data_IF_459282920633
#
_entry.id   IF_459282920633
#
_cell.length_a   1.000
_cell.length_b   1.000
_cell.length_c   1.000
_cell.angle_alpha   90.00
_cell.angle_beta   90.00
_cell.angle_gamma   90.00
#
_symmetry.space_group_name_H-M   'P 1'
#
loop_
_entity.id
_entity.type
_entity.pdbx_description
1 polymer ?
#
# COMPACT_ATOMS: atom_id res chain seq x y z
N UNK A 1 -41.24 0.40 5.69
CA UNK A 1 -40.71 0.32 7.05
C UNK A 1 -41.15 1.52 7.15
N UNK A 2 -41.22 2.49 8.48
CA UNK A 2 -41.57 3.43 9.11
C UNK A 2 -40.31 4.12 8.54
N UNK A 3 -40.95 5.28 8.42
CA UNK A 3 -40.14 7.22 8.19
C UNK A 3 -40.28 8.69 8.70
N UNK A 4 -39.68 8.72 8.64
CA UNK A 4 -39.50 9.97 9.30
C UNK A 4 -39.34 11.30 8.58
N UNK A 5 -39.56 12.56 8.89
CA UNK A 5 -39.02 13.53 8.07
C UNK A 5 -38.31 14.15 8.28
N UNK A 6 -36.89 14.02 7.25
CA UNK A 6 -35.88 14.80 7.76
C UNK A 6 -36.01 16.21 6.72
N UNK A 7 -35.16 17.56 7.30
CA UNK A 7 -35.01 18.62 6.36
C UNK A 7 -33.99 19.26 6.43
N UNK A 8 -33.34 19.65 5.00
CA UNK A 8 -32.32 20.40 4.67
C UNK A 8 -33.16 21.95 3.95
N UNK A 9 -31.44 22.50 3.67
CA UNK A 9 -32.14 24.02 2.66
C UNK A 9 -32.47 23.65 1.40
N UNK A 10 -33.21 22.18 1.12
CA UNK A 10 -33.74 22.23 -0.41
C UNK A 10 -35.19 21.73 -0.01
N UNK A 11 -35.22 21.71 1.62
CA UNK A 11 -36.47 20.63 1.72
C UNK A 11 -36.83 19.16 2.37
N UNK A 12 -38.23 19.30 3.04
CA UNK A 12 -38.05 18.21 3.94
C UNK A 12 -37.81 16.45 2.67
N UNK A 13 -37.48 16.09 3.10
CA UNK A 13 -37.46 14.24 2.58
C UNK A 13 -37.73 12.84 3.39
N UNK A 14 -38.01 12.33 3.16
CA UNK A 14 -38.47 10.97 4.19
C UNK A 14 -37.46 10.36 4.46
N UNK A 15 -37.02 9.61 5.68
CA UNK A 15 -35.56 8.67 6.18
C UNK A 15 -36.15 7.95 6.64
N UNK A 16 -35.55 6.19 6.80
CA UNK A 16 -35.78 5.49 7.65
C UNK A 16 -36.00 5.89 8.71
N UNK A 17 -36.65 5.67 9.87
CA UNK A 17 -37.03 5.71 11.79
C UNK A 17 -35.73 5.33 12.35
N UNK A 18 -34.66 4.14 11.60
CA UNK A 18 -34.47 3.20 12.31
C UNK A 18 -32.53 3.80 11.77
N UNK A 19 -32.76 4.56 11.30
CA UNK A 19 -31.50 5.22 10.69
C UNK A 19 -30.98 6.52 11.49
N UNK A 20 -29.86 6.51 12.13
CA UNK A 20 -28.90 8.06 12.54
C UNK A 20 -28.72 8.94 11.83
N UNK A 21 -28.98 8.83 10.35
CA UNK A 21 -28.60 9.82 9.06
C UNK A 21 -29.75 10.81 8.71
N UNK A 22 -29.51 11.86 8.27
CA UNK A 22 -30.35 12.86 7.63
C UNK A 22 -30.60 13.10 6.70
N UNK A 23 -31.16 14.29 6.38
CA UNK A 23 -31.53 14.68 4.71
C UNK A 23 -30.77 14.37 3.79
N UNK A 24 -29.31 14.94 3.95
CA UNK A 24 -28.45 15.36 2.83
C UNK A 24 -27.44 13.89 2.67
N UNK A 25 -27.43 13.19 3.57
CA UNK A 25 -27.41 11.27 3.44
C UNK A 25 -28.54 10.99 2.56
N UNK A 26 -29.50 11.11 2.80
CA UNK A 26 -30.46 10.34 1.96
C UNK A 26 -30.77 10.92 0.47
N UNK A 27 -30.75 12.10 0.68
CA UNK A 27 -30.52 12.71 -1.01
C UNK A 27 -29.37 12.53 -1.98
N UNK A 28 -28.19 12.23 -0.98
CA UNK A 28 -26.88 11.50 -1.65
C UNK A 28 -27.27 9.98 -2.41
N UNK A 29 -27.98 9.06 -1.39
CA UNK A 29 -28.48 7.66 -1.84
C UNK A 29 -29.64 7.71 -3.07
N UNK A 30 -30.01 9.15 -2.78
CA UNK A 30 -31.04 9.32 -4.44
C UNK A 30 -29.92 9.66 -5.34
N UNK A 31 -29.27 10.27 -5.41
CA UNK A 31 -28.32 11.34 -6.62
C UNK A 31 -27.32 10.65 -7.48
N UNK A 32 -26.28 10.15 -6.42
CA UNK A 32 -25.39 9.41 -6.46
C UNK A 32 -25.48 7.75 -6.69
N UNK A 33 -25.88 6.47 -7.64
CA UNK A 33 -26.10 5.77 -7.84
C UNK A 33 -25.27 5.35 -9.16
N UNK A 34 -24.22 5.13 -8.47
CA UNK A 34 -22.77 5.02 -9.44
C UNK A 34 -21.83 3.94 -8.69
N UNK A 35 -21.63 2.94 -9.56
CA UNK A 35 -20.80 1.75 -8.75
C UNK A 35 -20.86 1.13 -7.62
N UNK A 36 -20.30 -0.02 -7.06
CA UNK A 36 -20.75 -0.27 -6.06
C UNK A 36 -19.62 -0.01 -4.61
N UNK A 37 -18.37 0.72 -4.82
CA UNK A 37 -17.83 1.01 -4.10
C UNK A 37 -18.10 2.18 -3.27
N UNK A 38 -17.59 1.58 -2.04
CA UNK A 38 -18.12 2.47 -0.56
C UNK A 38 -17.17 3.23 -0.28
N UNK A 39 -17.47 4.49 0.46
CA UNK A 39 -16.56 5.04 1.43
C UNK A 39 -15.70 4.12 2.39
N UNK A 40 -14.20 4.16 2.28
CA UNK A 40 -13.57 3.58 3.20
C UNK A 40 -13.69 3.75 4.62
N UNK A 41 -13.98 2.59 5.32
CA UNK A 41 -14.12 2.81 7.01
C UNK A 41 -13.35 3.55 7.46
N UNK A 42 -12.22 3.66 6.63
CA UNK A 42 -10.69 4.50 7.54
C UNK A 42 -11.34 6.05 7.43
N UNK A 43 -11.71 6.31 5.95
CA UNK A 43 -12.14 7.85 5.97
C UNK A 43 -13.46 8.04 7.24
N UNK A 44 -14.00 6.91 7.20
CA UNK A 44 -15.10 7.10 8.15
C UNK A 44 -14.83 7.58 9.68
N UNK A 45 -14.01 6.38 9.65
CA UNK A 45 -12.96 6.81 11.01
C UNK A 45 -12.03 8.15 11.55
N UNK A 46 -11.21 8.03 10.50
CA UNK A 46 -10.84 9.87 10.47
C UNK A 46 -11.55 10.97 10.45
N UNK A 47 -12.91 11.00 9.78
CA UNK A 47 -13.93 12.30 9.73
C UNK A 47 -14.62 12.10 11.51
N UNK A 48 -14.88 11.07 12.07
CA UNK A 48 -15.35 11.03 13.47
C UNK A 48 -14.24 11.20 14.41
N UNK A 49 -12.71 10.87 14.04
CA UNK A 49 -11.82 11.76 14.89
C UNK A 49 -11.87 13.43 14.98
N UNK A 50 -11.93 13.67 13.68
CA UNK A 50 -11.95 14.77 13.32
C UNK A 50 -13.18 15.86 14.27
N UNK A 51 -14.34 15.40 13.97
CA UNK A 51 -15.24 15.74 14.87
C UNK A 51 -15.24 15.57 16.48
N UNK A 52 -14.78 15.04 16.99
CA UNK A 52 -13.93 14.83 18.86
C UNK A 52 -13.16 15.91 18.62
N UNK A 53 -12.47 15.64 18.00
CA UNK A 53 -11.00 16.56 18.03
C UNK A 53 -11.19 18.14 18.28
N UNK A 54 -12.32 18.30 17.35
CA UNK A 54 -13.26 19.97 17.05
C UNK A 54 -14.34 20.46 18.24
N UNK A 55 -14.76 18.81 18.39
CA UNK A 55 -15.62 19.15 19.71
C UNK A 55 -15.11 19.50 21.09
N UNK A 56 -13.81 18.98 21.47
CA UNK A 56 -13.28 19.13 22.49
C UNK A 56 -12.45 20.43 22.36
N UNK A 57 -11.91 20.89 20.79
CA UNK A 57 -11.09 21.99 20.71
C UNK A 57 -12.09 23.28 20.92
N UNK A 58 -13.35 23.34 20.43
CA UNK A 58 -14.48 24.23 20.36
C UNK A 58 -15.11 24.52 22.00
N UNK A 59 -15.18 23.25 22.71
CA UNK A 59 -15.63 23.80 24.26
C UNK A 59 -14.42 24.10 24.37
N UNK A 60 -13.29 23.83 24.50
CA UNK A 60 -11.44 24.70 25.16
C UNK A 60 -11.48 26.05 25.04
N UNK A 61 -12.46 26.71 23.92
CA UNK A 61 -11.90 28.06 23.21
C UNK A 61 -13.03 28.67 23.35
N UNK A 62 -14.20 28.01 24.50
CA UNK A 62 -15.37 28.64 25.12
C UNK A 62 -16.43 28.57 23.95
N UNK A 63 -16.30 27.89 22.76
CA UNK A 63 -17.09 28.47 21.64
C UNK A 63 -18.65 27.37 21.04
N UNK A 64 -18.28 26.42 22.06
CA UNK A 64 -18.93 24.77 21.81
C UNK A 64 -19.53 24.64 23.46
N UNK A 65 -21.10 24.41 23.99
CA UNK A 65 -21.14 24.22 25.00
C UNK A 65 -20.81 22.62 25.76
N UNK A 66 -20.35 22.61 26.93
CA UNK A 66 -19.82 21.40 27.41
C UNK A 66 -20.52 19.91 26.99
N UNK A 67 -21.98 20.02 28.13
CA UNK A 67 -22.92 18.93 27.42
C UNK A 67 -22.70 18.76 25.86
N UNK A 68 -23.28 19.51 25.04
CA UNK A 68 -22.89 18.92 23.65
C UNK A 68 -21.67 18.78 23.17
N UNK A 69 -20.92 18.97 23.48
CA UNK A 69 -19.44 18.57 23.36
C UNK A 69 -19.23 16.95 23.93
N UNK A 70 -19.57 16.78 24.86
CA UNK A 70 -19.55 15.55 25.34
C UNK A 70 -20.20 14.32 24.65
N UNK A 71 -21.70 14.89 24.36
CA UNK A 71 -22.59 14.01 23.35
C UNK A 71 -21.96 13.33 22.20
N UNK A 72 -20.97 15.19 21.63
CA UNK A 72 -20.26 14.63 20.40
C UNK A 72 -19.52 13.90 20.03
N UNK A 73 -18.84 13.91 21.31
CA UNK A 73 -17.67 13.11 21.63
C UNK A 73 -17.91 11.95 21.46
N UNK A 74 -18.62 11.53 22.37
CA UNK A 74 -19.63 10.06 22.89
C UNK A 74 -19.81 9.28 21.99
N UNK A 75 -20.79 10.18 20.96
CA UNK A 75 -21.54 9.51 19.44
C UNK A 75 -20.23 9.19 18.44
N UNK A 76 -19.08 10.06 18.11
CA UNK A 76 -18.14 9.76 17.58
C UNK A 76 -16.95 8.86 18.11
N UNK A 77 -16.82 8.53 19.49
CA UNK A 77 -16.21 7.50 19.64
C UNK A 77 -16.83 5.84 19.30
N UNK A 78 -18.25 6.19 19.39
CA UNK A 78 -18.81 4.80 18.68
C UNK A 78 -18.74 4.87 16.96
N UNK A 79 -18.51 6.02 16.37
CA UNK A 79 -18.45 5.91 15.20
C UNK A 79 -16.56 5.45 14.60
N UNK A 80 -15.93 5.92 15.49
CA UNK A 80 -14.64 5.19 15.53
C UNK A 80 -14.48 3.49 15.74
N UNK A 81 -15.11 3.14 16.98
CA UNK A 81 -15.25 1.78 17.55
C UNK A 81 -15.90 1.01 16.12
N UNK A 82 -16.45 1.47 15.27
CA UNK A 82 -17.25 0.81 14.32
C UNK A 82 -18.71 0.10 14.57
N UNK A 83 -19.29 1.09 15.88
CA UNK A 83 -20.53 0.32 16.40
C UNK A 83 -21.70 0.91 15.30
N UNK A 84 -21.07 1.68 14.54
CA UNK A 84 -21.92 2.23 13.68
C UNK A 84 -22.16 2.07 12.00
N UNK A 85 -21.08 1.23 11.45
CA UNK A 85 -20.77 0.82 10.41
C UNK A 85 -21.78 1.03 9.41
N UNK A 86 -22.96 0.55 9.48
CA UNK A 86 -24.35 0.66 8.61
C UNK A 86 -24.65 1.90 8.05
N UNK A 87 -24.66 2.81 9.53
CA UNK A 87 -24.46 3.97 9.02
C UNK A 87 -23.99 5.25 7.67
N UNK A 88 -23.26 4.23 7.50
CA UNK A 88 -21.94 5.36 6.21
C UNK A 88 -22.16 4.39 4.74
N UNK A 89 -23.57 4.71 4.67
CA UNK A 89 -23.81 3.82 2.70
C UNK A 89 -23.33 4.21 1.72
N UNK A 90 -23.33 5.69 1.84
CA UNK A 90 -22.43 6.24 0.56
C UNK A 90 -21.46 6.42 -0.29
N UNK A 91 -21.62 6.13 -1.62
CA UNK A 91 -20.60 5.19 -2.70
C UNK A 91 -19.11 6.60 -2.59
N UNK A 92 -18.01 5.83 -3.44
CA UNK A 92 -17.22 6.63 -3.38
C UNK A 92 -17.71 7.83 -4.66
N UNK A 93 -18.17 7.60 -5.33
CA UNK A 93 -18.70 8.47 -6.76
C UNK A 93 -19.65 9.48 -6.52
N UNK A 94 -19.32 10.10 -5.36
CA UNK A 94 -19.97 11.39 -4.80
C UNK A 94 -19.17 12.61 -5.44
N UNK A 95 -19.83 13.99 -4.95
CA UNK A 95 -18.93 14.82 -4.91
C UNK A 95 -17.55 14.82 -4.55
N UNK A 96 -16.82 15.86 -5.51
CA UNK A 96 -15.56 15.22 -5.66
C UNK A 96 -14.91 16.24 -4.11
N UNK A 97 -15.33 17.10 -3.42
CA UNK A 97 -15.07 17.57 -2.24
C UNK A 97 -15.18 16.66 -0.77
N UNK A 98 -16.27 15.50 -1.45
CA UNK A 98 -16.78 14.60 -0.34
C UNK A 98 -17.45 15.06 0.73
N UNK A 99 -18.16 16.31 0.56
CA UNK A 99 -19.28 16.76 1.44
C UNK A 99 -20.15 15.76 2.13
N UNK A 100 -21.25 14.88 0.99
CA UNK A 100 -21.30 13.88 1.49
C UNK A 100 -21.72 13.44 2.29
N UNK A 101 -20.07 12.45 2.52
CA UNK A 101 -19.80 11.74 3.48
C UNK A 101 -19.31 12.50 4.38
N UNK A 102 -19.06 14.17 4.73
CA UNK A 102 -18.39 14.92 5.90
C UNK A 102 -19.97 15.16 6.31
N UNK A 103 -21.14 15.50 5.20
CA UNK A 103 -22.46 15.56 6.38
C UNK A 103 -22.81 13.70 6.84
N UNK A 104 -22.70 12.70 5.88
CA UNK A 104 -22.89 11.87 6.89
C UNK A 104 -22.76 11.50 8.05
N UNK A 105 -21.59 12.08 8.28
CA UNK A 105 -20.78 11.60 9.31
C UNK A 105 -21.33 12.82 10.46
N UNK A 106 -21.53 13.69 9.82
CA UNK A 106 -22.27 14.99 10.93
C UNK A 106 -23.52 14.35 11.70
N UNK A 107 -24.51 14.01 10.33
CA UNK A 107 -25.95 13.73 10.82
C UNK A 107 -26.22 12.50 11.71
N UNK A 108 -25.40 11.52 11.23
CA UNK A 108 -25.00 10.15 12.28
C UNK A 108 -24.32 10.39 13.20
N UNK A 109 -23.43 11.37 13.89
CA UNK A 109 -23.31 11.48 15.18
C UNK A 109 -23.91 12.21 16.10
N UNK A 110 -24.60 13.60 15.12
CA UNK A 110 -25.55 14.57 15.35
C UNK A 110 -26.74 13.78 15.89
N UNK A 111 -27.25 12.63 15.59
CA UNK A 111 -28.56 11.92 15.80
C UNK A 111 -28.47 10.93 16.97
N UNK A 112 -27.11 10.09 16.80
CA UNK A 112 -26.83 9.28 17.59
C UNK A 112 -26.44 10.33 19.36
N UNK A 113 -25.88 11.57 19.75
CA UNK A 113 -25.75 12.30 20.46
C UNK A 113 -26.90 12.62 20.95
N UNK A 114 -27.84 12.66 20.09
CA UNK A 114 -29.41 13.20 20.34
C UNK A 114 -30.46 12.17 20.96
N UNK A 115 -30.10 10.90 20.73
CA UNK A 115 -30.55 10.02 21.46
C UNK A 115 -29.92 9.57 22.76
N UNK A 116 -28.82 9.55 22.83
CA UNK A 116 -28.03 9.52 23.94
C UNK A 116 -28.53 10.50 25.35
N UNK A 117 -28.83 12.02 24.54
CA UNK A 117 -29.55 12.28 25.18
C UNK A 117 -31.29 12.28 25.81
N UNK A 118 -31.77 11.49 25.62
CA UNK A 118 -33.06 10.93 25.46
C UNK A 118 -34.05 11.59 24.53
N UNK A 119 -33.88 11.87 23.27
CA UNK A 119 -34.24 12.84 22.52
C UNK A 119 -34.44 11.65 21.00
N UNK A 120 -35.60 11.59 20.54
CA UNK A 120 -35.95 10.79 19.43
C UNK A 120 -34.52 10.52 18.21
N UNK A 121 -34.52 9.17 17.46
CA UNK A 121 -33.16 9.08 16.48
C UNK A 121 -33.49 10.17 15.63
N UNK A 122 -32.80 10.92 14.90
CA UNK A 122 -33.17 12.24 13.66
C UNK A 122 -33.04 13.74 14.63
N UNK A 123 -33.68 14.14 13.77
CA UNK A 123 -33.92 15.39 14.52
C UNK A 123 -32.20 16.53 14.44
N UNK A 124 -32.17 18.08 15.04
CA UNK A 124 -31.33 18.67 15.38
C UNK A 124 -30.85 19.19 16.51
N UNK A 125 -31.96 19.05 17.49
CA UNK A 125 -31.98 19.08 18.79
C UNK A 125 -31.60 18.34 19.76
N UNK A 126 -31.05 18.43 20.71
CA UNK A 126 -30.28 19.32 21.16
C UNK A 126 -28.20 19.61 20.63
N UNK A 127 -28.07 18.21 19.66
CA UNK A 127 -27.20 18.39 18.82
C UNK A 127 -27.50 19.03 17.66
N UNK A 128 -27.17 19.84 16.62
CA UNK A 128 -26.89 20.27 15.61
C UNK A 128 -26.32 19.86 14.27
N UNK A 129 -26.36 18.49 13.47
CA UNK A 129 -24.96 18.20 12.28
C UNK A 129 -24.24 19.28 12.15
N UNK A 130 -24.89 20.90 11.20
CA UNK A 130 -23.62 21.97 11.03
C UNK A 130 -23.47 22.63 11.86
N UNK A 131 -24.04 23.41 13.27
CA UNK A 131 -23.56 24.58 13.95
C UNK A 131 -23.03 23.77 15.02
N UNK A 132 -23.49 22.56 15.56
CA UNK A 132 -22.30 21.80 16.56
C UNK A 132 -21.13 20.69 15.82
N UNK A 133 -22.04 19.57 15.33
CA UNK A 133 -20.69 18.79 14.72
C UNK A 133 -19.67 19.11 14.01
N UNK A 134 -20.26 20.06 12.64
CA UNK A 134 -19.19 21.02 11.98
C UNK A 134 -18.79 22.34 12.44
N UNK A 135 -18.86 22.56 13.53
CA UNK A 135 -18.29 24.24 13.94
C UNK A 135 -16.81 24.22 13.66
N UNK A 136 -16.97 25.75 13.03
CA UNK A 136 -15.41 25.80 13.08
C UNK A 136 -14.63 24.95 11.56
N UNK A 137 -15.21 24.65 10.64
CA UNK A 137 -15.04 23.13 9.64
C UNK A 137 -15.86 23.57 8.28
N UNK A 138 -15.25 23.12 7.27
CA UNK A 138 -15.63 23.29 6.12
C UNK A 138 -15.30 21.71 5.35
N UNK A 139 -15.97 21.13 4.91
CA UNK A 139 -15.93 19.72 4.15
C UNK A 139 -14.81 20.13 3.18
N UNK A 140 -14.26 20.97 2.70
CA UNK A 140 -12.84 21.52 2.25
C UNK A 140 -11.66 20.92 2.86
N UNK A 141 -11.87 21.60 4.06
CA UNK A 141 -10.59 21.23 5.10
C UNK A 141 -10.74 20.04 5.86
N UNK A 142 -11.86 19.49 5.93
CA UNK A 142 -12.27 18.52 7.06
C UNK A 142 -11.87 16.93 6.32
N UNK A 143 -12.34 17.21 4.84
CA UNK A 143 -12.34 15.71 4.08
C UNK A 143 -10.78 15.64 3.92
N UNK A 144 -9.63 16.01 3.29
CA UNK A 144 -8.11 16.20 2.77
C UNK A 144 -7.39 15.74 4.43
N UNK A 145 -7.96 16.53 5.39
CA UNK A 145 -8.07 16.10 6.63
C UNK A 145 -7.87 14.76 7.09
N UNK A 146 -9.28 14.31 6.56
CA UNK A 146 -9.41 12.64 7.33
C UNK A 146 -8.67 11.68 6.13
N UNK A 147 -8.77 11.89 4.89
CA UNK A 147 -7.55 11.43 3.85
C UNK A 147 -6.15 11.49 4.80
N UNK A 148 -5.52 12.32 5.24
CA UNK A 148 -3.78 12.29 5.76
C UNK A 148 -4.28 11.35 6.86
N UNK A 149 -5.24 11.73 7.62
CA UNK A 149 -5.18 10.66 9.13
C UNK A 149 -5.21 9.01 8.56
N UNK A 150 -6.19 8.99 7.61
CA UNK A 150 -6.55 7.53 7.30
C UNK A 150 -5.11 6.67 6.63
N UNK A 151 -4.56 7.66 5.83
CA UNK A 151 -3.66 6.70 4.63
C UNK A 151 -2.46 6.88 5.76
N UNK A 152 -2.31 7.32 6.90
CA UNK A 152 -0.78 7.93 7.52
C UNK A 152 -1.47 5.92 8.56
N UNK A 153 -2.65 6.33 9.27
CA UNK A 153 -2.92 5.30 10.25
C UNK A 153 -2.65 4.00 9.42
N UNK A 154 -3.09 3.68 7.91
CA UNK A 154 -3.20 2.36 6.85
C UNK A 154 -1.40 1.65 6.69
N UNK A 155 -0.66 3.10 6.58
CA UNK A 155 0.54 2.82 5.59
C UNK A 155 1.34 2.00 7.62
N UNK A 156 1.28 3.17 8.64
CA UNK A 156 2.28 2.16 9.78
C UNK A 156 1.42 1.35 10.21
N UNK A 157 0.13 1.07 10.47
CA UNK A 157 -0.70 -0.45 11.18
C UNK A 157 -0.71 -1.57 10.07
N UNK A 158 -1.11 -0.78 9.16
CA UNK A 158 -0.97 -2.50 7.69
C UNK A 158 0.39 -2.78 7.20
N UNK A 159 0.44 -1.38 6.08
CA UNK A 159 1.55 -1.84 5.33
C UNK A 159 2.99 -2.27 5.50
N UNK A 160 3.58 -0.97 6.14
CA UNK A 160 4.88 -1.13 6.91
C UNK A 160 4.89 -2.59 7.61
N UNK A 161 4.51 -3.03 8.67
CA UNK A 161 4.41 -3.92 9.20
C UNK A 161 4.68 -5.26 8.81
N UNK A 162 3.88 -5.87 7.19
CA UNK A 162 3.93 -6.58 6.48
C UNK A 162 5.19 -6.92 5.95
N UNK A 163 5.15 -5.80 4.94
CA UNK A 163 6.00 -5.70 4.10
C UNK A 163 7.55 -6.00 5.05
N UNK A 164 7.61 -5.63 6.46
CA UNK A 164 8.99 -5.84 7.18
C UNK A 164 8.96 -7.42 7.65
N UNK A 165 7.91 -8.22 7.52
CA UNK A 165 7.85 -9.56 7.98
C UNK A 165 8.09 -10.03 6.56
N UNK A 166 7.95 -9.98 5.39
CA UNK A 166 8.08 -10.53 4.34
C UNK A 166 9.62 -10.07 4.15
N UNK A 167 10.05 -8.99 3.90
CA UNK A 167 11.86 -8.55 4.69
C UNK A 167 12.41 -9.30 4.74
N UNK A 168 12.15 -9.60 6.15
CA UNK A 168 12.68 -10.51 7.49
C UNK A 168 12.77 -11.53 7.33
N UNK A 169 11.49 -12.19 6.73
CA UNK A 169 11.90 -13.90 6.13
C UNK A 169 13.08 -13.65 5.19
N UNK A 170 12.72 -13.21 3.98
CA UNK A 170 13.81 -12.89 3.06
C UNK A 170 15.01 -12.91 3.41
N UNK A 171 15.06 -12.43 4.15
CA UNK A 171 16.67 -12.02 5.05
C UNK A 171 17.29 -13.64 5.38
N UNK A 172 16.53 -14.08 6.21
CA UNK A 172 16.86 -15.02 7.27
C UNK A 172 16.81 -16.57 5.65
N UNK A 173 16.37 -16.43 4.93
CA UNK A 173 16.32 -17.05 3.45
C UNK A 173 18.46 -17.01 2.27
N UNK A 174 18.19 -15.27 2.69
CA UNK A 174 19.59 -15.19 1.72
C UNK A 174 20.43 -15.39 2.58
N UNK A 175 19.94 -15.62 4.25
CA UNK A 175 21.66 -16.50 5.04
C UNK A 175 21.41 -17.86 5.05
N UNK A 176 20.32 -18.35 5.20
CA UNK A 176 20.23 -19.92 5.05
C UNK A 176 20.88 -20.33 3.46
N UNK A 177 20.86 -19.68 2.34
CA UNK A 177 21.23 -19.98 1.22
C UNK A 177 22.70 -19.08 0.60
N UNK A 178 23.21 -18.23 1.76
CA UNK A 178 24.11 -17.91 1.13
C UNK A 178 25.51 -18.67 0.65
N UNK A 179 26.03 -19.76 0.85
CA UNK A 179 26.82 -20.64 0.33
C UNK A 179 26.37 -21.47 -0.85
N UNK A 180 25.41 -21.08 -1.61
CA UNK A 180 24.64 -21.80 -2.78
C UNK A 180 25.05 -21.33 -3.64
N UNK A 181 25.92 -21.89 -4.63
CA UNK A 181 26.80 -21.44 -5.97
C UNK A 181 25.80 -21.29 -6.75
N UNK A 182 24.70 -20.89 -7.34
CA UNK A 182 24.20 -21.41 -8.59
C UNK A 182 24.69 -20.17 -10.20
N UNK A 183 23.95 -20.59 -11.46
CA UNK A 183 24.49 -19.75 -12.66
C UNK A 183 23.62 -18.05 -12.46
N UNK A 184 24.29 -17.13 -12.38
CA UNK A 184 23.35 -15.73 -12.37
C UNK A 184 22.77 -15.89 -13.84
N UNK A 185 21.45 -14.89 -14.30
CA UNK A 185 21.43 -14.55 -15.29
C UNK A 185 20.89 -13.47 -16.12
N UNK A 186 21.34 -12.84 -17.15
CA UNK A 186 21.21 -11.27 -17.23
C UNK A 186 20.10 -11.73 -19.00
N UNK A 187 19.42 -10.72 -19.49
CA UNK A 187 18.82 -11.11 -20.53
C UNK A 187 17.63 -12.48 -20.41
N UNK A 188 17.51 -13.09 -19.62
CA UNK A 188 16.85 -14.60 -19.25
C UNK A 188 18.01 -15.94 -20.08
N UNK A 189 19.68 -15.03 -20.04
CA UNK A 189 20.84 -16.27 -20.83
C UNK A 189 21.32 -16.44 -19.63
N UNK A 190 21.82 -17.27 -19.87
CA UNK A 190 23.07 -17.56 -18.74
C UNK A 190 24.49 -17.00 -18.37
N UNK A 191 24.78 -16.82 -17.28
CA UNK A 191 25.43 -15.33 -17.08
C UNK A 191 26.73 -16.28 -16.06
N UNK A 192 27.67 -15.72 -15.78
CA UNK A 192 29.00 -15.87 -14.35
C UNK A 192 27.77 -16.13 -13.18
N UNK A 193 28.39 -17.18 -12.24
CA UNK A 193 28.13 -17.40 -10.99
C UNK A 193 27.40 -16.41 -10.11
N UNK A 194 26.87 -16.72 -9.71
CA UNK A 194 26.49 -15.88 -7.83
C UNK A 194 26.01 -16.93 -6.99
N UNK A 195 25.67 -16.58 -5.43
CA UNK A 195 25.47 -17.84 -4.95
C UNK A 195 23.32 -17.23 -4.85
N UNK A 196 22.56 -17.93 -4.52
CA UNK A 196 21.22 -17.96 -4.35
C UNK A 196 20.70 -16.76 -3.06
N UNK A 197 22.19 -17.11 -2.14
CA UNK A 197 21.41 -15.76 -1.04
C UNK A 197 21.97 -14.36 -1.51
N UNK A 198 23.01 -14.08 -2.37
CA UNK A 198 23.19 -12.80 -3.18
C UNK A 198 22.10 -12.68 -3.83
N UNK A 199 21.32 -13.38 -4.35
CA UNK A 199 20.51 -13.11 -5.44
C UNK A 199 19.06 -12.66 -4.76
N UNK A 200 18.52 -13.35 -3.06
CA UNK A 200 17.88 -13.16 -2.57
C UNK A 200 17.69 -11.25 -2.05
N UNK A 201 19.71 -11.45 -1.27
CA UNK A 201 19.74 -9.66 -0.63
C UNK A 201 19.39 -8.59 -1.60
N UNK A 202 19.13 -9.10 -3.19
CA UNK A 202 18.63 -7.86 -3.68
C UNK A 202 17.42 -7.66 -4.10
N UNK A 203 16.45 -8.99 -3.60
CA UNK A 203 15.02 -8.38 -3.26
C UNK A 203 14.97 -7.88 -1.75
N UNK A 204 15.80 -8.18 -0.87
CA UNK A 204 15.70 -7.68 0.97
C UNK A 204 15.41 -6.37 0.45
N UNK A 205 17.19 -5.97 -0.22
CA UNK A 205 17.57 -4.50 -0.87
C UNK A 205 16.52 -3.63 -1.59
N UNK A 206 16.03 -3.98 -2.33
CA UNK A 206 14.70 -3.71 -2.75
C UNK A 206 13.37 -3.34 -1.70
N UNK A 207 13.25 -4.13 -1.14
CA UNK A 207 12.01 -3.64 -0.08
C UNK A 207 12.53 -2.96 1.06
N UNK A 208 13.71 -2.77 1.24
CA UNK A 208 13.99 -1.91 2.19
C UNK A 208 14.18 -0.68 1.69
N UNK A 209 14.59 -0.37 0.12
CA UNK A 209 14.71 0.84 -0.44
C UNK A 209 12.62 1.57 -0.43
N UNK A 210 12.03 0.78 -0.75
CA UNK A 210 10.62 0.86 -0.80
C UNK A 210 9.72 1.48 0.87
N UNK A 211 10.13 0.85 1.73
CA UNK A 211 10.08 1.58 3.05
C UNK A 211 10.98 2.31 3.50
N UNK A 212 12.09 2.82 3.12
CA UNK A 212 12.78 4.32 3.45
C UNK A 212 12.06 5.41 2.29
N UNK A 213 11.75 5.09 1.17
CA UNK A 213 10.98 6.13 0.56
C UNK A 213 9.02 6.81 1.09
N UNK A 214 8.60 5.54 1.32
CA UNK A 214 7.39 5.94 2.20
C UNK A 214 7.86 6.85 3.49
N UNK A 215 8.78 6.13 4.05
CA UNK A 215 9.17 6.94 5.58
C UNK A 215 9.30 8.42 5.28
N UNK A 216 10.24 8.04 3.91
CA UNK A 216 10.73 10.18 3.88
C UNK A 216 9.49 11.01 3.83
N UNK A 217 8.76 9.97 2.81
CA UNK A 217 7.21 11.38 2.72
C UNK A 217 6.01 11.54 3.80
N UNK A 218 6.00 10.56 4.58
CA UNK A 218 5.31 10.67 5.65
C UNK A 218 5.22 12.22 6.58
N UNK A 219 6.45 13.13 6.50
CA UNK A 219 6.06 14.06 6.98
C UNK A 219 5.04 15.20 6.38
N UNK A 220 5.18 15.27 5.22
CA UNK A 220 4.23 16.07 4.20
C UNK A 220 2.27 15.20 4.18
N UNK A 221 2.57 14.26 4.67
CA UNK A 221 1.03 13.76 4.92
C UNK A 221 0.52 13.81 6.40
N UNK A 222 1.84 14.39 7.40
CA UNK A 222 1.42 14.56 8.64
C UNK A 222 0.63 15.94 8.17
N UNK A 223 0.99 16.90 7.67
CA UNK A 223 0.29 18.67 7.49
C UNK A 223 -1.30 18.25 7.46
N UNK A 224 -2.15 18.73 8.10
CA UNK A 224 -3.35 18.91 8.04
C UNK A 224 -3.92 20.07 7.70
N UNK A 225 -4.92 20.14 6.26
CA UNK A 225 -5.69 21.36 5.84
C UNK A 225 -6.81 22.09 6.64
N UNK A 226 -7.43 21.18 8.12
CA UNK A 226 -8.27 21.45 9.22
C UNK A 226 -7.67 23.28 9.64
N UNK A 227 -8.58 23.98 9.44
CA UNK A 227 -8.79 25.26 9.96
C UNK A 227 -8.52 26.16 8.48
N UNK A 228 -8.19 25.82 7.30
CA UNK A 228 -8.67 26.16 6.26
C UNK A 228 -9.85 26.93 6.17
N UNK A 229 -10.89 26.20 6.46
CA UNK A 229 -12.06 26.70 6.02
C UNK A 229 -12.32 26.22 4.72
N UNK A 230 -13.40 27.22 4.11
CA UNK A 230 -14.03 26.93 2.65
C UNK A 230 -12.76 26.86 1.54
N UNK A 231 -12.05 28.11 1.80
CA UNK A 231 -10.92 28.61 0.85
C UNK A 231 -9.76 28.55 1.04
N UNK A 232 -8.92 28.47 2.44
CA UNK A 232 -7.78 28.52 3.11
C UNK A 232 -7.64 29.58 4.06
N UNK A 233 -8.60 30.44 3.69
CA UNK A 233 -8.81 31.63 5.04
C UNK A 233 -8.68 31.40 6.28
N UNK A 234 -9.73 30.50 6.75
CA UNK A 234 -9.83 30.42 8.42
C UNK A 234 -11.07 30.82 8.55
N UNK A 235 -11.93 31.28 7.33
CA UNK A 235 -13.23 32.24 8.02
C UNK A 235 -14.03 31.20 8.69
N UNK A 236 -14.36 32.34 9.83
CA UNK A 236 -15.97 31.84 11.19
C UNK A 236 -14.49 30.63 12.26
N UNK A 237 -13.58 30.60 11.66
CA UNK A 237 -12.86 29.92 13.06
C UNK A 237 -11.91 30.63 14.35
N UNK A 238 -11.79 30.56 15.28
CA UNK A 238 -10.49 30.75 16.38
C UNK A 238 -9.42 31.17 15.95
N UNK A 239 -8.65 32.27 16.23
CA UNK A 239 -7.20 32.14 16.06
C UNK A 239 -6.19 30.87 15.78
N UNK A 240 -6.40 30.52 17.07
CA UNK A 240 -6.23 29.13 17.69
C UNK A 240 -6.33 28.03 17.23
N UNK A 241 -7.50 27.93 16.46
CA UNK A 241 -8.57 26.61 16.52
C UNK A 241 -7.74 25.35 15.07
N UNK A 242 -6.87 25.77 14.54
CA UNK A 242 -6.25 25.26 13.32
C UNK A 242 -4.74 24.47 14.11
N UNK A 243 -4.35 25.37 14.72
CA UNK A 243 -3.17 24.55 15.42
C UNK A 243 -3.45 23.69 16.88
N UNK A 244 -4.75 23.83 17.46
CA UNK A 244 -4.85 23.25 18.76
C UNK A 244 -6.03 22.18 18.17
N UNK A 245 -6.74 22.41 17.42
CA UNK A 245 -7.28 20.86 16.75
C UNK A 245 -6.38 20.04 16.06
N UNK A 246 -5.27 20.45 15.31
CA UNK A 246 -4.19 19.89 14.81
C UNK A 246 -3.33 18.35 16.07
N UNK A 247 -2.89 19.70 16.76
CA UNK A 247 -2.71 18.78 18.38
C UNK A 247 -3.44 18.07 18.82
N UNK A 248 -4.69 17.74 18.94
CA UNK A 248 -5.71 17.75 19.50
C UNK A 248 -5.78 15.63 18.73
N UNK A 249 -5.81 15.67 17.08
CA UNK A 249 -5.82 14.93 16.61
C UNK A 249 -4.23 14.04 16.65
N UNK A 250 -3.17 14.84 16.76
CA UNK A 250 -2.09 14.35 17.44
C UNK A 250 -2.32 13.35 18.69
N UNK A 251 -2.73 13.87 19.64
CA UNK A 251 -2.60 13.07 20.66
C UNK A 251 -3.33 12.35 20.97
N UNK A 252 -5.09 12.04 20.00
CA UNK A 252 -5.89 10.90 19.86
C UNK A 252 -5.05 9.57 18.95
N UNK A 253 -4.56 10.36 17.94
CA UNK A 253 -3.90 8.88 16.92
C UNK A 253 -2.93 8.43 17.08
N UNK A 254 -2.00 9.34 18.44
CA UNK A 254 -0.78 9.18 18.78
C UNK A 254 0.29 8.99 17.84
N UNK A 255 0.04 9.80 16.77
CA UNK A 255 1.20 10.38 15.84
C UNK A 255 1.41 11.81 15.19
N UNK A 256 2.20 12.47 14.79
CA UNK A 256 3.11 13.94 14.92
C UNK A 256 2.24 14.96 13.80
N UNK A 257 1.22 14.82 13.72
CA UNK A 257 -0.04 15.70 13.02
C UNK A 257 0.42 17.29 13.40
N UNK A 258 0.25 18.13 12.19
CA UNK A 258 0.61 19.22 12.82
C UNK A 258 -0.27 20.29 12.20
N UNK A 259 -0.87 21.06 12.17
CA UNK A 259 -1.16 22.37 11.22
C UNK A 259 -0.53 22.74 10.14
N UNK A 260 -0.97 22.67 8.53
CA UNK A 260 -0.29 22.95 7.46
C UNK A 260 0.19 24.05 7.45
N UNK A 261 1.31 24.49 6.64
CA UNK A 261 1.73 25.91 6.85
C UNK A 261 1.09 26.51 6.01
N UNK A 262 0.32 26.32 5.08
CA UNK A 262 -0.33 26.71 3.82
C UNK A 262 -1.19 26.30 3.10
N UNK A 263 -2.75 26.59 4.08
CA UNK A 263 -4.19 25.92 3.93
C UNK A 263 -5.09 25.81 2.53
N UNK A 264 -4.09 27.11 1.29
CA UNK A 264 -4.61 27.29 0.29
C UNK A 264 -4.01 26.22 -0.52
N UNK A 265 -2.76 25.39 -0.24
CA UNK A 265 -2.53 24.74 -1.26
C UNK A 265 -2.77 23.13 -0.77
N UNK A 266 -3.18 22.65 0.79
CA UNK A 266 -3.72 21.99 1.29
C UNK A 266 -4.88 21.46 1.18
N UNK A 267 -5.58 22.61 0.40
CA UNK A 267 -7.34 22.65 0.04
C UNK A 267 -7.06 22.27 -2.01
N UNK A 268 -6.20 23.20 -2.22
CA UNK A 268 -6.09 22.80 -3.36
C UNK A 268 -5.22 21.52 -4.02
N UNK A 269 -4.61 21.14 -3.75
CA UNK A 269 -3.89 20.21 -4.06
C UNK A 269 -3.49 19.10 -2.92
N UNK A 270 -3.37 17.94 -3.57
CA UNK A 270 -2.71 16.72 -2.79
C UNK A 270 -1.53 16.13 -2.37
N UNK A 271 -0.42 16.42 -2.90
CA UNK A 271 1.07 16.57 -3.34
C UNK A 271 1.91 15.50 -2.37
N UNK A 272 1.43 15.64 -0.96
CA UNK A 272 1.61 14.24 0.00
C UNK A 272 1.27 13.19 -0.27
N UNK A 273 -0.04 13.29 -1.05
CA UNK A 273 -0.63 11.33 -0.97
C UNK A 273 -0.52 11.07 -2.36
N UNK A 274 -0.20 12.43 -3.34
CA UNK A 274 0.36 11.66 -4.73
C UNK A 274 1.70 11.13 -4.71
N UNK A 275 2.11 11.99 -4.04
CA UNK A 275 3.71 11.63 -3.62
C UNK A 275 3.74 9.98 -2.64
N UNK A 276 3.54 9.68 -1.43
CA UNK A 276 3.65 9.01 -0.98
C UNK A 276 2.78 7.99 -1.56
N UNK A 277 1.54 7.97 -2.51
CA UNK A 277 1.23 7.09 -3.42
C UNK A 277 2.57 6.51 -4.32
N UNK A 278 3.28 7.54 -5.19
CA UNK A 278 4.23 7.20 -5.93
C UNK A 278 5.42 6.53 -5.26
N UNK A 279 5.56 6.25 -3.95
CA UNK A 279 6.60 5.67 -3.11
C UNK A 279 5.82 4.20 -2.84
N UNK A 280 4.61 4.14 -2.79
CA UNK A 280 3.88 3.13 -2.94
C UNK A 280 3.88 2.13 -4.42
N UNK A 281 3.85 2.78 -5.19
CA UNK A 281 4.01 1.84 -6.05
C UNK A 281 5.46 2.04 -6.96
N UNK A 282 6.57 2.50 -6.48
CA UNK A 282 7.97 1.89 -6.35
C UNK A 282 7.80 0.60 -5.72
N UNK A 283 7.37 0.41 -4.55
CA UNK A 283 7.46 -1.14 -3.75
C UNK A 283 6.40 -1.66 -4.76
N UNK A 284 5.63 -1.62 -4.67
CA UNK A 284 5.04 -2.53 -6.13
C UNK A 284 5.65 -3.16 -7.28
N UNK A 285 6.11 -1.83 -8.18
CA UNK A 285 6.96 -2.22 -8.87
C UNK A 285 8.37 -3.73 -8.26
N UNK A 286 9.13 -3.49 -6.95
CA UNK A 286 9.80 -4.33 -6.46
C UNK A 286 9.26 -5.57 -6.18
N UNK A 287 8.39 -5.66 -5.75
CA UNK A 287 7.43 -6.44 -5.18
C UNK A 287 7.09 -7.63 -6.56
N UNK A 288 6.51 -7.14 -7.90
CA UNK A 288 6.60 -7.50 -8.91
C UNK A 288 7.38 -8.48 -9.55
N UNK A 289 8.77 -7.68 -9.52
CA UNK A 289 10.18 -8.06 -9.95
C UNK A 289 10.24 -9.25 -8.74
N UNK A 290 10.35 -9.35 -7.40
CA UNK A 290 10.59 -10.71 -6.69
C UNK A 290 9.72 -11.59 -7.15
N UNK A 291 8.17 -11.60 -7.01
CA UNK A 291 7.43 -12.90 -7.26
C UNK A 291 7.33 -13.27 -8.78
N UNK A 292 7.92 -12.10 -9.85
CA UNK A 292 8.37 -13.24 -10.99
C UNK A 292 9.58 -13.78 -11.19
N UNK A 293 10.37 -13.36 -10.19
CA UNK A 293 11.94 -14.49 -9.70
C UNK A 293 11.55 -15.47 -9.08
N UNK A 294 10.86 -15.47 -8.74
CA UNK A 294 10.61 -16.45 -7.63
C UNK A 294 9.23 -17.60 -8.79
N UNK A 295 8.84 -17.07 -9.46
CA UNK A 295 8.07 -17.65 -10.26
C UNK A 295 8.89 -18.27 -11.34
N UNK A 296 9.77 -17.85 -12.15
CA UNK A 296 10.45 -18.42 -12.76
C UNK A 296 11.49 -19.45 -12.43
N UNK A 297 12.03 -19.01 -11.37
CA UNK A 297 12.99 -19.94 -10.48
C UNK A 297 11.85 -21.26 -10.37
N UNK A 298 10.73 -21.43 -10.02
CA UNK A 298 10.21 -22.16 -9.19
C UNK A 298 9.32 -23.08 -10.76
N UNK A 299 9.45 -22.56 -11.97
CA UNK A 299 8.51 -23.26 -13.18
C UNK A 299 9.23 -24.28 -13.35
N UNK A 300 8.64 -25.11 -13.84
CA UNK A 300 8.69 -26.70 -14.24
C UNK A 300 8.01 -27.22 -13.61
N UNK A 301 8.36 -28.58 -12.82
CA UNK A 301 9.47 -28.74 -12.11
C UNK A 301 10.53 -29.36 -13.32
N UNK A 302 10.49 -30.17 -14.30
CA UNK A 302 11.27 -31.13 -15.47
C UNK A 302 11.75 -30.04 -16.16
N UNK A 303 10.65 -29.50 -17.32
CA UNK A 303 10.49 -28.35 -18.53
C UNK A 303 10.76 -27.18 -18.25
N UNK A 304 11.35 -26.59 -16.75
CA UNK A 304 11.40 -24.74 -16.49
C UNK A 304 12.75 -25.01 -15.74
N UNK A 305 13.00 -23.83 -15.50
CA UNK A 305 14.30 -23.97 -14.72
C UNK A 305 14.05 -24.89 -12.92
N UNK A 306 13.55 -24.98 -12.34
CA UNK A 306 13.49 -25.78 -11.26
C UNK A 306 14.50 -25.61 -9.99
N UNK A 307 15.10 -24.41 -9.88
CA UNK A 307 15.81 -24.38 -8.96
C UNK A 307 15.31 -24.06 -7.77
N UNK A 308 13.87 -23.26 -7.54
CA UNK A 308 13.16 -23.25 -6.05
C UNK A 308 11.97 -24.18 -6.12
N UNK A 309 11.99 -24.63 -4.94
CA UNK A 309 10.88 -25.11 -4.51
C UNK A 309 9.63 -24.74 -3.66
N UNK A 310 8.58 -24.17 -4.25
CA UNK A 310 7.01 -23.49 -3.26
C UNK A 310 6.29 -24.22 -2.76
N UNK A 311 5.85 -23.87 -1.89
CA UNK A 311 4.12 -24.96 -1.23
C UNK A 311 3.48 -24.83 -2.12
N UNK A 312 2.71 -26.27 -1.77
CA UNK A 312 1.88 -26.13 -2.61
C UNK A 312 0.31 -26.29 -1.87
N UNK A 313 -0.43 -25.05 -2.00
CA UNK A 313 -1.22 -24.41 -1.23
C UNK A 313 -2.86 -24.80 -1.95
N UNK A 314 -2.99 -25.06 -3.12
CA UNK A 314 -4.11 -25.60 -3.69
C UNK A 314 -3.87 -26.79 -4.65
N UNK A 315 -5.03 -27.77 -5.46
CA UNK A 315 -4.53 -27.97 -6.99
C UNK A 315 -4.46 -27.05 -7.51
N UNK A 316 -3.20 -27.53 -8.37
CA UNK A 316 -2.72 -26.69 -9.62
C UNK A 316 -3.75 -26.89 -10.95
N UNK A 317 -4.23 -27.28 -10.84
CA UNK A 317 -5.43 -27.93 -11.92
C UNK A 317 -6.13 -29.24 -11.94
N UNK A 318 -7.59 -29.04 -12.42
CA UNK A 318 -8.43 -29.51 -12.61
C UNK A 318 -8.30 -31.15 -13.66
N UNK A 319 -7.38 -30.91 -14.63
CA UNK A 319 -7.52 -32.02 -15.30
C UNK A 319 -6.05 -32.49 -15.30
N UNK A 320 -5.14 -31.78 -14.39
CA UNK A 320 -3.40 -32.46 -14.78
C UNK A 320 -3.44 -32.40 -13.19
N UNK A 321 -2.93 -34.30 -12.57
CA UNK A 321 -3.01 -34.12 -11.35
C UNK A 321 -1.82 -33.92 -11.17
N UNK A 322 -1.88 -33.14 -9.70
CA UNK A 322 -0.30 -32.81 -8.93
C UNK A 322 0.63 -31.96 -9.63
N UNK A 323 -0.38 -31.46 -10.67
CA UNK A 323 0.06 -29.99 -11.18
C UNK A 323 0.32 -28.85 -10.10
N UNK A 324 1.40 -28.29 -9.70
CA UNK A 324 1.48 -26.97 -8.43
C UNK A 324 1.88 -25.80 -9.32
N UNK A 325 0.99 -24.95 -8.71
CA UNK A 325 1.12 -23.26 -9.75
C UNK A 325 1.82 -22.41 -8.73
N UNK A 326 2.66 -21.32 -9.25
CA UNK A 326 2.82 -20.49 -8.67
C UNK A 326 2.15 -19.13 -8.01
N UNK A 327 0.84 -19.59 -7.35
CA UNK A 327 -0.35 -18.92 -7.58
C UNK A 327 -0.06 -17.81 -5.88
N UNK A 328 0.66 -17.53 -5.87
CA UNK A 328 0.99 -16.66 -4.38
C UNK A 328 1.59 -15.66 -5.45
N UNK A 329 2.52 -15.88 -6.49
CA UNK A 329 3.20 -14.97 -6.72
C UNK A 329 2.44 -14.00 -8.48
N UNK A 330 1.29 -15.12 -8.74
CA UNK A 330 0.18 -14.29 -9.70
C UNK A 330 -0.26 -12.97 -8.90
N UNK A 331 -1.08 -13.61 -7.79
CA UNK A 331 -2.02 -13.18 -6.61
C UNK A 331 -1.00 -11.42 -6.15
N UNK A 332 0.07 -11.62 -6.57
CA UNK A 332 1.24 -10.56 -6.38
C UNK A 332 1.68 -9.44 -7.03
N UNK A 333 1.34 -10.29 -8.20
CA UNK A 333 2.20 -9.55 -9.95
C UNK A 333 0.47 -8.98 -10.26
N UNK A 334 -0.73 -9.13 -9.93
CA UNK A 334 -2.04 -8.76 -10.02
C UNK A 334 -2.52 -7.87 -9.34
N UNK A 335 -2.36 -7.78 -7.77
CA UNK A 335 -1.52 -6.73 -7.00
C UNK A 335 -1.06 -5.33 -7.59
N UNK A 336 0.12 -5.66 -7.55
CA UNK A 336 1.02 -4.83 -8.52
C UNK A 336 0.21 -3.98 -9.54
N UNK A 337 -0.24 -4.52 -10.17
CA UNK A 337 -0.63 -3.56 -11.34
C UNK A 337 -1.99 -3.23 -11.16
N UNK A 338 -2.58 -3.35 -10.05
CA UNK A 338 -3.73 -2.45 -9.53
C UNK A 338 -3.38 -1.36 -9.04
N UNK A 339 -2.30 -1.49 -8.30
CA UNK A 339 -2.00 -0.43 -7.75
C UNK A 339 -1.22 0.62 -8.47
N UNK A 340 -0.69 0.51 -9.62
CA UNK A 340 0.10 1.17 -10.64
C UNK A 340 -1.07 1.48 -11.25
N UNK A 341 -1.79 0.82 -11.55
CA UNK A 341 -3.45 1.86 -12.05
C UNK A 341 -4.02 2.37 -11.12
N UNK A 342 -4.27 2.57 -9.41
CA UNK A 342 -4.34 3.62 -8.87
C UNK A 342 -3.51 4.56 -8.55
N UNK A 343 -2.23 4.56 -8.75
CA UNK A 343 -1.13 5.51 -9.34
C UNK A 343 -1.58 6.97 -10.17
N UNK A 344 -1.88 6.17 -10.93
CA UNK A 344 -2.39 7.33 -12.53
C UNK A 344 -3.72 8.21 -12.51
N UNK A 345 -4.59 7.28 -11.83
CA UNK A 345 -6.04 7.70 -10.93
C UNK A 345 -5.58 8.75 -9.86
N UNK A 346 -4.47 8.42 -8.83
CA UNK A 346 -4.34 9.35 -7.83
C UNK A 346 -3.43 10.53 -8.33
N UNK A 347 -2.68 10.29 -9.58
CA UNK A 347 -2.02 11.57 -9.90
C UNK A 347 -2.51 12.63 -10.75
N UNK A 348 -3.76 12.15 -11.64
CA UNK A 348 -4.49 12.51 -12.33
C UNK A 348 -5.65 13.30 -11.70
N UNK A 349 -5.70 12.89 -10.68
CA UNK A 349 -7.06 13.26 -9.77
C UNK A 349 -6.01 14.59 -8.65
N UNK A 350 -4.88 14.56 -8.65
CA UNK A 350 -3.97 15.61 -7.61
C UNK A 350 -3.68 16.59 -8.94
N UNK A 351 -3.46 16.12 -9.93
CA UNK A 351 -2.99 17.40 -10.77
C UNK A 351 -4.56 18.33 -11.68
N UNK A 352 -6.03 17.66 -10.81
CA UNK A 352 -7.05 18.32 -11.80
C UNK A 352 -7.44 19.25 -10.69
N UNK A 353 -7.35 19.94 -9.36
CA UNK A 353 -7.19 21.26 -8.91
C UNK A 353 -7.57 22.11 -9.64
N UNK A 354 -8.38 23.10 -9.06
CA UNK A 354 -8.61 24.40 -9.76
C UNK A 354 -9.01 25.38 -8.91
N UNK A 355 -8.14 26.39 -8.93
CA UNK A 355 -8.33 27.39 -7.90
C UNK A 355 -7.84 27.07 -6.30
N UNK A 356 -8.96 27.54 -5.34
CA UNK A 356 -8.71 26.68 -3.90
C UNK A 356 -9.18 25.48 -3.82
N UNK A 357 -9.86 24.72 -4.46
CA UNK A 357 -9.90 23.39 -4.08
C UNK A 357 -9.72 22.21 -5.35
N UNK A 358 -9.54 21.28 -4.58
CA UNK A 358 -9.51 19.88 -5.63
C UNK A 358 -10.81 18.94 -5.31
N UNK A 359 -11.84 18.72 -6.88
CA UNK A 359 -12.83 17.84 -6.42
C UNK A 359 -12.35 16.38 -6.56
N UNK A 360 -11.50 16.00 -6.70
CA UNK A 360 -11.17 14.04 -6.97
C UNK A 360 -11.09 13.69 -5.49
N UNK A 361 -11.04 14.13 -4.27
CA UNK A 361 -10.72 13.93 -3.07
C UNK A 361 -10.65 12.70 -2.69
N UNK A 362 -12.55 12.03 -3.18
CA UNK A 362 -12.89 10.62 -2.81
C UNK A 362 -13.09 9.70 -3.03
N UNK A 363 -11.67 9.37 -4.50
CA UNK A 363 -11.26 8.72 -5.60
C UNK A 363 -9.61 8.83 -5.42
N UNK A 364 -9.24 9.53 -5.17
CA UNK A 364 -7.62 10.22 -4.59
C UNK A 364 -7.82 9.14 -3.09
N UNK A 365 -8.63 8.98 -2.52
CA UNK A 365 -9.00 8.51 -1.01
C UNK A 365 -8.49 7.39 -0.83
N UNK A 366 -9.95 6.26 -2.06
CA UNK A 366 -9.86 5.20 -2.34
C UNK A 366 -8.98 4.50 -2.85
N UNK A 367 -8.45 4.91 -4.07
CA UNK A 367 -6.72 4.37 -4.83
C UNK A 367 -6.12 4.37 -3.90
N UNK A 368 -5.84 5.37 -2.77
CA UNK A 368 -4.83 4.89 -1.88
C UNK A 368 -4.81 4.33 -0.61
N UNK A 369 -5.89 4.28 -0.46
CA UNK A 369 -6.11 3.29 0.97
C UNK A 369 -6.46 1.95 0.33
N UNK A 370 -6.84 1.40 -0.92
CA UNK A 370 -7.02 -0.19 -1.99
C UNK A 370 -5.80 -0.37 -1.60
N UNK A 371 -4.61 0.49 -2.56
CA UNK A 371 -3.61 0.00 -2.83
C UNK A 371 -2.58 -0.10 -1.38
N UNK A 372 -2.93 0.85 -0.42
CA UNK A 372 -2.28 0.56 1.04
C UNK A 372 -2.55 -1.17 1.40
N UNK A 373 -4.10 -1.30 1.21
CA UNK A 373 -4.53 -2.29 1.95
C UNK A 373 -3.82 -3.69 1.30
N UNK A 374 -4.48 -3.58 -0.27
CA UNK A 374 -4.19 -4.85 -0.97
C UNK A 374 -2.55 -5.62 -1.26
N UNK A 375 -1.39 -4.36 -0.73
CA UNK A 375 -0.15 -4.42 -0.76
C UNK A 375 0.17 -5.52 0.26
N UNK A 376 -0.35 -4.48 1.24
CA UNK A 376 0.01 -4.89 3.28
C UNK A 376 -0.64 -6.42 2.59
N UNK A 377 -1.80 -7.13 2.44
CA UNK A 377 -2.23 -8.41 2.58
C UNK A 377 -1.85 -9.27 1.76
N UNK A 378 -1.31 -8.64 0.21
CA UNK A 378 -0.27 -9.72 -0.73
C UNK A 378 0.69 -9.85 -0.06
N UNK A 379 1.50 -9.07 0.51
CA UNK A 379 2.80 -9.04 1.24
C UNK A 379 2.84 -10.05 2.07
N UNK A 380 1.77 -10.22 3.41
CA UNK A 380 1.30 -10.95 4.48
C UNK A 380 1.15 -12.32 3.89
N UNK A 381 0.09 -12.82 2.65
CA UNK A 381 0.05 -13.69 2.14
C UNK A 381 0.83 -14.57 1.55
N UNK A 382 2.04 -13.82 0.52
CA UNK A 382 2.91 -14.23 -0.09
C UNK A 382 4.12 -14.86 0.67
N UNK A 383 4.58 -13.54 2.05
CA UNK A 383 5.28 -14.37 3.16
C UNK A 383 4.61 -15.66 3.65
N UNK A 384 3.93 -15.81 4.30
CA UNK A 384 3.31 -16.75 5.03
C UNK A 384 2.98 -18.14 3.89
N UNK A 385 2.84 -17.95 2.91
CA UNK A 385 2.12 -19.07 2.04
C UNK A 385 3.24 -19.27 1.15
N UNK A 386 4.48 -18.46 0.77
CA UNK A 386 5.35 -18.85 -0.46
C UNK A 386 6.43 -18.49 -0.06
N UNK A 387 7.19 -17.37 0.42
CA UNK A 387 8.25 -16.99 1.03
C UNK A 387 9.11 -17.47 2.12
N UNK A 388 8.06 -18.09 3.17
CA UNK A 388 8.82 -19.29 4.31
C UNK A 388 8.92 -20.35 3.86
N UNK A 389 8.19 -20.94 3.03
CA UNK A 389 8.64 -22.41 2.65
C UNK A 389 9.16 -22.57 0.84
N UNK A 390 9.89 -20.92 0.24
CA UNK A 390 11.20 -21.42 -0.50
C UNK A 390 12.20 -22.23 0.11
N UNK A 391 12.09 -23.68 -0.80
CA UNK A 391 13.53 -24.29 -0.59
C UNK A 391 14.33 -24.18 -1.96
N UNK A 392 15.81 -24.69 -2.03
CA UNK A 392 16.61 -24.82 -3.26
C UNK A 392 16.80 -26.33 -3.71
N UNK A 393 16.28 -26.38 -5.09
CA UNK A 393 16.76 -27.74 -5.44
C UNK A 393 17.88 -27.66 -5.65
N UNK A 394 18.96 -28.41 -4.94
CA UNK A 394 20.25 -28.22 -4.55
C UNK A 394 20.79 -28.96 -5.90
N UNK A 395 20.27 -30.38 -6.37
CA UNK A 395 21.05 -31.04 -7.18
C UNK A 395 20.89 -30.44 -8.77
N UNK A 396 19.69 -29.60 -8.99
CA UNK A 396 18.89 -28.99 -9.98
C UNK A 396 20.15 -27.82 -9.96
N UNK A 397 20.29 -26.90 -9.46
CA UNK A 397 21.43 -25.71 -9.14
C UNK A 397 22.45 -26.01 -9.70
N UNK A 398 23.17 -27.44 -8.90
CA UNK A 398 24.14 -27.98 -9.03
C UNK A 398 24.86 -28.29 -10.43
N UNK A 399 23.31 -29.21 -11.10
CA UNK A 399 23.45 -29.35 -12.37
C UNK A 399 24.00 -28.34 -13.55
N UNK A 400 23.17 -28.04 -13.43
CA UNK A 400 23.12 -26.15 -13.96
C UNK A 400 24.62 -25.33 -14.04
N UNK A 401 24.88 -25.56 -12.62
CA UNK A 401 26.39 -24.70 -12.49
C UNK A 401 27.23 -25.82 -13.50
N UNK A 402 27.49 -26.77 -13.45
CA UNK A 402 28.24 -27.85 -13.96
C UNK A 402 28.48 -27.96 -15.50
N UNK A 403 27.21 -27.58 -16.41
CA UNK A 403 27.02 -27.62 -17.63
C UNK A 403 26.98 -26.21 -17.96
N UNK A 404 27.10 -24.98 -16.97
CA UNK A 404 27.16 -23.48 -17.98
C UNK A 404 28.43 -23.33 -18.59
N UNK A 405 28.26 -22.78 -19.78
CA UNK A 405 29.63 -22.76 -20.51
C UNK A 405 30.24 -21.07 -19.77
N UNK A 406 29.26 -20.08 -19.03
CA UNK A 406 30.46 -19.44 -18.87
C UNK A 406 30.65 -19.60 -17.46
N UNK A 407 31.09 -20.57 -16.86
CA UNK A 407 32.45 -20.89 -16.55
C UNK A 407 33.88 -20.65 -16.91
N UNK A 408 33.77 -20.82 -18.11
CA UNK A 408 34.95 -20.19 -19.17
C UNK A 408 35.08 -18.92 -18.53
N UNK A 409 34.88 -18.36 -18.17
CA UNK A 409 35.00 -16.46 -17.71
C UNK A 409 36.58 -16.31 -16.79
N UNK A 410 36.41 -17.77 -15.65
CA UNK A 410 37.85 -17.91 -15.10
C UNK A 410 39.21 -18.15 -15.63
N UNK A 411 38.89 -19.00 -17.20
CA UNK A 411 39.57 -19.19 -17.90
C UNK A 411 40.95 -17.79 -18.71
N UNK A 412 39.41 -16.65 -18.38
CA UNK A 412 40.17 -15.89 -19.62
C UNK A 412 41.40 -14.61 -19.01
N UNK A 413 41.51 -14.53 -17.33
CA UNK A 413 42.81 -14.28 -17.16
C UNK A 413 44.35 -15.15 -17.06
N UNK A 414 44.50 -16.31 -17.74
CA UNK A 414 45.09 -17.02 -17.93
C UNK A 414 45.01 -17.28 -19.30
N UNK A 415 44.65 -17.87 -20.27
CA UNK A 415 44.32 -17.94 -21.60
C UNK A 415 44.26 -17.12 -22.98
N UNK A 416 43.36 -15.83 -22.12
CA UNK A 416 43.26 -14.36 -22.58
C UNK A 416 41.50 -14.80 -23.36
N UNK A 417 40.96 -13.85 -23.45
CA UNK A 417 39.46 -13.71 -24.04
C UNK A 417 39.24 -14.55 -25.07
N UNK A 418 39.92 -14.31 -25.93
CA UNK A 418 39.76 -15.43 -27.35
C UNK A 418 39.92 -16.61 -27.35
N UNK A 419 40.84 -17.35 -26.62
CA UNK A 419 40.67 -19.12 -26.41
C UNK A 419 39.88 -19.43 -25.28
N UNK A 420 39.23 -18.47 -24.66
CA UNK A 420 38.41 -18.47 -23.30
C UNK A 420 36.70 -19.03 -24.53
N UNK A 421 36.42 -17.61 -25.68
CA UNK A 421 35.36 -17.82 -26.53
C UNK A 421 35.50 -18.89 -26.95
N UNK A 422 37.01 -19.19 -27.59
CA UNK A 422 36.35 -20.79 -28.56
C UNK A 422 36.93 -21.69 -27.79
N UNK A 423 36.79 -22.34 -26.41
CA UNK A 423 36.33 -23.14 -25.67
C UNK A 423 34.90 -23.21 -25.78
N UNK A 424 33.84 -21.99 -25.53
CA UNK A 424 32.97 -21.63 -25.02
C UNK A 424 31.72 -22.01 -26.01
N UNK A 425 32.72 -21.71 -27.38
CA UNK A 425 31.91 -21.85 -28.51
C UNK A 425 32.44 -23.37 -28.93
N UNK A 426 33.19 -23.88 -28.80
CA UNK A 426 33.09 -25.58 -29.24
C UNK A 426 32.39 -26.72 -28.38
N UNK A 427 32.48 -25.97 -26.82
CA UNK A 427 31.50 -26.75 -26.40
C UNK A 427 29.69 -26.67 -26.55
N UNK A 428 29.83 -25.57 -27.17
CA UNK A 428 28.37 -25.39 -27.27
C UNK A 428 27.76 -26.44 -28.45
N UNK A 429 29.18 -26.21 -29.55
CA UNK A 429 28.60 -26.83 -30.97
C UNK A 429 28.52 -28.28 -30.71
N UNK A 430 30.22 -28.79 -29.71
CA UNK A 430 29.76 -30.40 -29.99
C UNK A 430 28.58 -31.13 -28.70
N UNK A 431 28.07 -29.95 -28.01
CA UNK A 431 27.37 -30.68 -26.61
C UNK A 431 28.11 -31.00 -25.58
N UNK A 432 29.94 -31.07 -25.37
CA UNK A 432 30.15 -31.14 -24.24
C UNK A 432 30.97 -30.56 -23.51
N UNK A 433 31.41 -30.62 -22.55
CA UNK A 433 31.93 -29.84 -20.97
C UNK A 433 32.81 -28.90 -21.64
N UNK A 434 32.65 -27.87 -21.05
CA UNK A 434 34.42 -26.84 -21.18
C UNK A 434 34.77 -27.75 -20.88
N UNK A 435 35.25 -28.11 -20.06
CA UNK A 435 36.36 -29.00 -19.16
C UNK A 435 37.02 -29.95 -21.01
N UNK A 436 36.23 -30.93 -21.27
CA UNK A 436 36.40 -31.41 -22.28
C UNK A 436 37.01 -30.67 -23.80
N UNK A 437 36.26 -30.00 -24.46
CA UNK A 437 36.48 -29.00 -24.98
C UNK A 437 37.57 -27.58 -24.57
N UNK A 438 38.26 -27.44 -23.83
CA UNK A 438 39.47 -27.10 -23.28
C UNK A 438 40.71 -27.50 -23.87
N UNK A 439 40.54 -29.01 -22.97
CA UNK A 439 41.44 -30.34 -22.94
C UNK A 439 41.86 -30.17 -24.67
N UNK A 440 41.00 -30.81 -25.59
CA UNK A 440 40.78 -31.53 -26.59
C UNK A 440 40.94 -30.32 -27.69
N UNK A 441 41.04 -29.13 -27.23
CA UNK A 441 41.97 -27.52 -28.16
C UNK A 441 43.37 -27.49 -27.66
N UNK A 442 43.45 -28.12 -26.65
CA UNK A 442 45.16 -27.74 -26.15
C UNK A 442 45.18 -26.63 -25.62
N UNK A 443 44.69 -25.84 -25.00
CA UNK A 443 44.49 -25.04 -24.51
C UNK A 443 44.72 -24.84 -22.77
N UNK A 444 44.45 -25.88 -22.35
CA UNK A 444 44.46 -25.78 -20.45
C UNK A 444 44.87 -27.37 -20.86
N UNK A 445 45.56 -28.25 -19.67
CA UNK A 445 45.54 -29.03 -19.30
C UNK A 445 44.05 -29.66 -18.42
N UNK A 446 43.74 -30.87 -18.18
CA UNK A 446 42.72 -31.39 -17.57
C UNK A 446 42.78 -30.91 -15.27
N UNK A 447 44.04 -30.83 -14.80
CA UNK A 447 44.37 -29.96 -13.51
C UNK A 447 44.55 -28.41 -13.84
N UNK A 448 45.04 -27.85 -14.56
CA UNK A 448 44.58 -26.80 -14.57
C UNK A 448 43.33 -26.37 -14.89
N UNK A 449 42.61 -26.92 -15.57
CA UNK A 449 40.85 -26.36 -15.47
C UNK A 449 40.38 -26.38 -14.45
N UNK A 450 40.50 -27.71 -13.64
CA UNK A 450 40.17 -27.85 -12.19
C UNK A 450 41.04 -26.85 -11.38
N UNK A 451 42.11 -26.72 -11.10
CA UNK A 451 42.69 -25.44 -10.29
C UNK A 451 41.79 -24.33 -10.91
N UNK A 452 41.88 -23.52 -12.56
CA UNK A 452 41.42 -22.41 -12.24
C UNK A 452 39.74 -22.32 -12.62
N UNK A 453 38.97 -23.50 -12.68
CA UNK A 453 37.34 -23.23 -12.52
C UNK A 453 36.77 -23.54 -11.50
N UNK A 454 36.50 -22.78 -10.45
CA UNK A 454 36.12 -23.24 -9.21
C UNK A 454 34.73 -22.15 -9.15
N UNK A 455 33.46 -22.57 -9.27
CA UNK A 455 32.48 -21.82 -9.18
C UNK A 455 32.60 -20.87 -8.32
N UNK A 456 32.67 -21.11 -6.87
CA UNK A 456 32.60 -20.74 -5.52
C UNK A 456 33.98 -19.46 -5.58
N UNK A 457 34.62 -19.57 -6.19
CA UNK A 457 35.39 -18.28 -6.17
C UNK A 457 35.45 -17.16 -7.37
N UNK A 458 33.91 -17.45 -7.81
CA UNK A 458 33.92 -16.09 -9.38
C UNK A 458 32.48 -15.60 -8.66
N UNK A 459 32.19 -15.51 -7.60
CA UNK A 459 31.24 -14.92 -6.68
C UNK A 459 31.10 -13.83 -5.87
N UNK A 460 32.45 -13.07 -6.30
CA UNK A 460 33.01 -11.73 -5.64
C UNK A 460 34.21 -11.45 -6.14
N UNK A 461 34.76 -10.45 -6.10
CA UNK A 461 36.61 -10.04 -6.39
C UNK A 461 37.50 -10.83 -5.82
N UNK A 462 38.54 -10.92 -6.28
CA UNK A 462 39.26 -11.90 -6.11
C UNK A 462 40.02 -10.68 -5.09
N UNK A 463 40.52 -11.50 -4.08
CA UNK A 463 41.30 -10.66 -2.97
C UNK A 463 42.44 -10.33 -3.75
#
# INVERSE_FOLDING_TARGET
MATRSESDSMGSIEVEDERYWGAQTQRSLQNFRIGAERMPREIIAALATIKKASAVVNEKLGLLDAELAKGIVAAADEVIAGKLDDEFPLVVWQTGSGTQTNMNVNEVIAGRANELAGKPRGGKSPVHPNDHVNMSQSSNDVFPTAMHIAIVARIEAHLLPRVKQLRDTLEAKAEAFRDIVKIGRTHLQDATPLTLGQEISGWVAQLDHGVVAIRALLPAVHELALGGTAVGTGLNTHPEYAVRVASEIALLTRRPFVTAPNKFAALASHDGIVGIHGAIKMLATSLMKIANDVRWLASGPRSGLGELRIPENEPGSSIMPGKVNPTQAEAMTMVCCQVMGNDVASSSGGASGNFELNVYKPMIANAALQSIRLLGDACASFEEHCARGIEPDRAEIKRKVDQSLMLVTALAPHIGYDKAAKIAKQAHVDGSTLREAAVALGYVTAEQFEQWVKPEDMVGPKA
#
